data_IF_299959147890
#
_entry.id   IF_299959147890
#
_cell.length_a   1.000
_cell.length_b   1.000
_cell.length_c   1.000
_cell.angle_alpha   90.00
_cell.angle_beta   90.00
_cell.angle_gamma   90.00
#
_symmetry.space_group_name_H-M   'P 1'
#
loop_
_entity.id
_entity.type
_entity.pdbx_description
1 polymer ?
#
# COMPACT_ATOMS: atom_id res chain seq x y z
N UNK A 1 2.72 10.46 -19.65
CA UNK A 1 4.26 9.05 -20.16
C UNK A 1 3.68 8.05 -21.29
N UNK A 2 4.42 7.84 -22.48
CA UNK A 2 3.64 6.79 -23.59
C UNK A 2 3.54 5.66 -22.88
N UNK A 3 2.30 4.83 -23.69
CA UNK A 3 2.47 3.35 -22.97
C UNK A 3 3.66 2.55 -23.70
N UNK A 4 4.45 2.62 -24.36
CA UNK A 4 5.44 2.01 -25.02
C UNK A 4 6.58 2.53 -23.75
N UNK A 5 7.05 3.75 -23.47
CA UNK A 5 7.63 3.91 -22.40
C UNK A 5 7.90 3.22 -20.97
N UNK A 6 6.60 3.07 -20.80
CA UNK A 6 5.99 2.11 -19.33
C UNK A 6 6.94 0.36 -19.33
N UNK A 7 5.81 0.04 -20.60
CA UNK A 7 6.20 -1.25 -21.26
C UNK A 7 7.59 -1.73 -21.30
N UNK A 8 8.41 -0.71 -21.81
CA UNK A 8 9.58 -1.06 -22.27
C UNK A 8 10.44 -1.14 -20.81
N UNK A 9 10.14 -0.08 -19.44
CA UNK A 9 10.73 -0.85 -18.37
C UNK A 9 9.69 -1.24 -17.93
N UNK A 10 8.69 -1.93 -17.55
CA UNK A 10 8.59 -3.37 -17.14
C UNK A 10 9.07 -4.64 -17.54
N UNK A 11 9.39 -4.36 -18.76
CA UNK A 11 9.98 -5.59 -19.96
C UNK A 11 11.63 -6.03 -19.60
N UNK A 12 12.07 -4.85 -19.08
CA UNK A 12 13.45 -4.89 -18.83
C UNK A 12 13.77 -5.25 -17.23
N UNK A 13 12.66 -4.77 -16.62
CA UNK A 13 12.69 -5.04 -14.95
C UNK A 13 12.36 -6.60 -14.80
N UNK A 14 11.05 -7.29 -15.29
CA UNK A 14 11.06 -8.01 -15.58
C UNK A 14 11.75 -9.36 -15.51
N UNK A 15 12.35 -9.00 -17.06
CA UNK A 15 13.78 -10.07 -17.72
C UNK A 15 14.58 -9.64 -16.96
N UNK A 16 15.31 -8.88 -16.12
CA UNK A 16 16.36 -8.91 -15.29
C UNK A 16 15.78 -9.18 -13.66
N UNK A 17 14.34 -9.31 -13.10
CA UNK A 17 14.59 -10.31 -12.07
C UNK A 17 14.13 -11.48 -12.77
N UNK A 18 13.95 -11.92 -13.32
CA UNK A 18 13.62 -13.39 -13.97
C UNK A 18 15.06 -14.51 -14.31
N UNK A 19 16.29 -13.55 -15.09
CA UNK A 19 17.20 -14.05 -15.12
C UNK A 19 17.67 -14.85 -14.22
N UNK A 20 18.04 -16.20 -14.96
CA UNK A 20 18.24 -17.40 -13.69
C UNK A 20 17.53 -17.81 -13.04
N UNK A 21 16.30 -17.52 -12.58
CA UNK A 21 14.97 -17.65 -11.77
C UNK A 21 14.49 -18.77 -12.31
N UNK A 22 13.62 -19.58 -10.82
CA UNK A 22 12.97 -20.82 -11.37
C UNK A 22 11.33 -19.81 -11.01
N UNK A 23 10.90 -18.89 -11.62
CA UNK A 23 9.30 -18.64 -11.50
C UNK A 23 9.70 -16.84 -10.31
N UNK A 24 8.62 -16.67 -10.17
CA UNK A 24 8.31 -15.09 -9.57
C UNK A 24 8.91 -14.97 -8.63
N UNK A 25 8.41 -15.71 -7.79
CA UNK A 25 8.74 -16.40 -6.11
C UNK A 25 10.11 -16.16 -5.81
N UNK A 26 11.12 -16.81 -6.61
CA UNK A 26 12.45 -16.72 -6.66
C UNK A 26 13.03 -15.77 -6.82
N UNK A 27 12.22 -14.99 -7.91
CA UNK A 27 12.76 -13.55 -8.41
C UNK A 27 12.80 -12.75 -7.99
N UNK A 28 12.03 -12.42 -7.10
CA UNK A 28 11.50 -11.36 -5.64
C UNK A 28 12.16 -11.04 -4.48
N UNK A 29 12.64 -12.51 -4.11
CA UNK A 29 13.09 -13.04 -2.99
C UNK A 29 14.32 -11.72 -2.61
N UNK A 30 14.26 -10.84 -1.67
CA UNK A 30 15.01 -9.87 -1.12
C UNK A 30 14.77 -8.55 -1.84
N UNK A 31 13.87 -9.03 -3.03
CA UNK A 31 13.74 -7.63 -4.04
C UNK A 31 12.15 -7.72 -4.18
N UNK A 32 11.34 -7.35 -3.19
CA UNK A 32 10.49 -7.37 -3.08
C UNK A 32 9.64 -5.72 -3.96
N UNK A 33 10.94 -4.57 -3.79
CA UNK A 33 10.16 -3.49 -4.21
C UNK A 33 10.63 -3.27 -5.70
N UNK A 34 11.58 -4.10 -6.05
CA UNK A 34 11.48 -4.47 -7.47
C UNK A 34 9.83 -4.86 -8.30
N UNK A 35 9.62 -6.08 -7.67
CA UNK A 35 8.91 -6.86 -7.93
C UNK A 35 7.73 -5.93 -7.79
N UNK A 36 7.44 -5.03 -6.81
CA UNK A 36 6.34 -4.40 -6.57
C UNK A 36 6.21 -3.14 -7.83
N UNK A 37 7.53 -2.72 -8.41
CA UNK A 37 7.64 -1.81 -9.78
C UNK A 37 7.06 -2.76 -11.20
N UNK A 38 7.38 -3.87 -11.34
CA UNK A 38 6.65 -5.07 -12.09
C UNK A 38 5.04 -5.19 -12.12
N UNK A 39 4.42 -5.31 -11.20
CA UNK A 39 3.57 -5.49 -10.95
C UNK A 39 2.30 -4.40 -10.93
N UNK A 40 2.69 -3.32 -10.50
CA UNK A 40 2.26 -1.93 -10.58
C UNK A 40 2.11 -1.53 -12.12
N UNK A 41 2.85 -1.81 -12.93
CA UNK A 41 3.29 -1.78 -14.78
C UNK A 41 2.53 -2.74 -15.12
N UNK A 42 2.71 -3.80 -14.66
CA UNK A 42 1.54 -4.33 -15.49
C UNK A 42 0.07 -4.41 -15.30
N UNK A 43 -0.13 -3.75 -14.21
CA UNK A 43 -1.47 -3.76 -13.76
C UNK A 43 -1.95 -2.54 -14.49
N UNK A 44 -1.22 -1.38 -14.87
CA UNK A 44 -1.31 -0.11 -15.68
C UNK A 44 -1.12 -0.25 -17.20
N UNK A 45 -0.65 -1.50 -17.23
CA UNK A 45 -0.40 -1.71 -18.88
C UNK A 45 -1.70 -2.64 -19.13
N UNK A 46 -2.80 -2.62 -18.18
CA UNK A 46 -3.73 -3.91 -18.70
C UNK A 46 -3.38 -5.31 -19.14
N UNK A 47 -2.37 -5.95 -18.69
CA UNK A 47 -1.94 -6.76 -18.03
C UNK A 47 -2.50 -7.93 -16.64
N UNK A 48 -3.49 -7.69 -16.63
CA UNK A 48 -3.88 -7.89 -15.20
C UNK A 48 -3.70 -9.47 -14.80
N UNK A 49 -3.63 -10.31 -15.09
CA UNK A 49 -3.47 -11.79 -14.85
C UNK A 49 -2.14 -11.44 -14.55
N UNK A 50 -0.93 -11.02 -15.52
CA UNK A 50 0.16 -11.41 -14.59
C UNK A 50 0.44 -10.24 -13.89
N UNK A 51 0.12 -8.94 -14.01
CA UNK A 51 0.22 -8.35 -12.37
C UNK A 51 -0.68 -9.04 -11.31
N UNK A 52 -1.77 -10.03 -11.39
CA UNK A 52 -2.11 -11.17 -10.21
C UNK A 52 -0.99 -11.84 -10.07
N UNK A 53 -0.51 -12.33 -10.48
CA UNK A 53 0.83 -13.35 -10.34
C UNK A 53 2.01 -12.75 -9.62
N UNK A 54 2.27 -11.38 -9.75
CA UNK A 54 3.32 -10.44 -9.27
C UNK A 54 2.84 -10.44 -7.61
N UNK A 55 1.78 -9.72 -7.87
CA UNK A 55 1.21 -9.02 -6.44
C UNK A 55 0.57 -10.26 -5.65
N UNK A 56 0.69 -11.55 -5.81
CA UNK A 56 0.43 -12.90 -5.11
C UNK A 56 1.94 -13.33 -4.74
N UNK A 57 3.10 -13.68 -5.34
CA UNK A 57 3.83 -13.99 -4.96
C UNK A 57 4.58 -12.61 -3.88
N UNK A 58 4.28 -11.27 -4.15
CA UNK A 58 4.73 -10.33 -3.16
C UNK A 58 4.27 -10.19 -1.94
N UNK A 59 2.64 -10.53 -1.47
CA UNK A 59 1.91 -10.54 -0.72
C UNK A 59 2.63 -11.56 -0.19
N UNK A 60 3.17 -13.23 -0.07
CA UNK A 60 4.12 -14.16 1.04
C UNK A 60 5.55 -13.23 0.89
N UNK A 61 6.29 -12.46 -0.07
CA UNK A 61 7.70 -12.57 0.08
C UNK A 61 7.37 -10.89 1.10
N UNK A 62 6.59 -9.75 1.10
CA UNK A 62 6.40 -8.51 1.34
C UNK A 62 6.44 -8.93 3.09
N UNK A 63 5.57 -9.87 4.15
CA UNK A 63 6.18 -10.07 5.25
C UNK A 63 7.70 -10.82 5.69
N UNK A 64 8.11 -12.10 5.16
CA UNK A 64 9.29 -11.97 4.88
C UNK A 64 10.48 -11.19 5.18
N UNK A 65 10.61 -10.80 4.26
CA UNK A 65 11.55 -9.25 4.13
C UNK A 65 10.92 -8.18 5.19
N UNK A 66 10.07 -7.69 5.72
CA UNK A 66 9.78 -6.95 6.82
C UNK A 66 10.29 -7.10 7.79
N UNK A 67 9.66 -8.27 7.84
CA UNK A 67 10.46 -9.55 9.60
C UNK A 67 12.07 -9.42 9.71
N UNK A 68 12.57 -9.65 8.34
CA UNK A 68 14.13 -9.68 8.49
C UNK A 68 14.15 -8.20 9.01
N UNK A 69 14.24 -7.01 8.90
CA UNK A 69 14.29 -5.79 8.85
C UNK A 69 13.61 -5.84 10.75
N UNK A 70 12.57 -6.01 10.83
CA UNK A 70 11.90 -6.48 12.29
C UNK A 70 12.96 -6.58 13.21
N UNK A 71 13.28 -7.96 12.87
CA UNK A 71 14.33 -8.77 13.84
C UNK A 71 15.61 -7.76 13.95
N UNK A 72 16.05 -7.52 12.76
CA UNK A 72 17.30 -6.69 13.09
C UNK A 72 17.80 -5.38 13.63
N UNK A 73 16.47 -4.95 14.10
CA UNK A 73 16.52 -3.36 14.35
C UNK A 73 15.70 -3.60 16.03
N UNK A 74 15.18 -4.37 16.19
CA UNK A 74 14.00 -4.86 17.64
C UNK A 74 14.25 -5.76 18.39
N UNK A 75 14.94 -6.84 17.73
CA UNK A 75 15.09 -8.12 18.93
C UNK A 75 16.60 -7.81 20.04
N UNK A 76 17.60 -6.68 19.26
CA UNK A 76 18.81 -6.05 19.91
C UNK A 76 18.64 -5.03 20.59
N UNK A 77 17.81 -4.38 20.57
CA UNK A 77 17.91 -2.42 20.74
C UNK A 77 16.65 -2.01 20.88
N UNK A 78 16.28 -1.90 22.83
CA UNK A 78 14.90 -1.61 22.61
C UNK A 78 14.52 -0.36 22.62
N UNK A 79 15.50 0.46 21.86
CA UNK A 79 15.41 2.01 22.06
C UNK A 79 15.72 2.69 20.35
N UNK A 80 15.80 1.63 19.57
CA UNK A 80 15.66 2.30 18.12
C UNK A 80 14.84 3.38 17.29
N UNK A 81 14.88 3.82 16.87
CA UNK A 81 13.61 4.77 16.67
C UNK A 81 12.35 4.16 15.70
N UNK A 82 11.36 4.41 16.06
CA UNK A 82 10.37 3.82 15.39
C UNK A 82 10.33 3.99 13.11
N UNK A 83 11.11 5.36 13.53
CA UNK A 83 11.23 5.27 11.79
C UNK A 83 12.32 4.30 11.25
N UNK A 84 12.60 3.55 12.20
CA UNK A 84 13.94 2.73 11.31
C UNK A 84 13.44 1.30 10.90
N UNK A 85 11.96 0.95 11.42
CA UNK A 85 11.45 -0.34 11.56
C UNK A 85 10.57 -0.75 10.09
N UNK A 86 10.05 -1.94 10.07
CA UNK A 86 9.80 -2.01 8.90
C UNK A 86 7.80 -1.60 8.31
N UNK A 87 7.78 -0.94 8.99
CA UNK A 87 5.88 -0.20 8.69
C UNK A 87 5.66 -0.14 7.22
N UNK A 88 6.84 0.69 6.30
CA UNK A 88 6.65 0.99 4.83
C UNK A 88 6.53 -0.76 4.41
N UNK A 89 7.02 -1.76 4.31
CA UNK A 89 7.32 -3.13 4.20
C UNK A 89 6.09 -3.35 4.13
N UNK A 90 5.80 -3.61 5.33
CA UNK A 90 4.17 -4.24 6.04
C UNK A 90 3.10 -3.63 5.15
N UNK A 91 2.69 -2.26 5.38
CA UNK A 91 1.70 -1.35 4.25
C UNK A 91 1.68 -2.10 2.75
N UNK A 92 3.26 -2.09 2.25
CA UNK A 92 3.48 -2.51 1.14
C UNK A 92 2.62 -3.57 0.54
N UNK A 93 2.90 -4.75 1.82
CA UNK A 93 2.72 -5.99 1.84
C UNK A 93 0.69 -5.89 1.80
N UNK A 94 0.42 -5.01 2.63
CA UNK A 94 -1.20 -4.94 2.42
C UNK A 94 -1.42 -4.40 1.30
N UNK A 95 -1.03 -3.31 0.39
CA UNK A 95 -1.71 -3.17 -0.68
C UNK A 95 -0.79 -4.20 -1.97
N UNK A 96 0.09 -4.99 -1.61
CA UNK A 96 0.48 -6.33 -2.79
C UNK A 96 -1.19 -6.92 -2.76
N UNK A 97 -1.27 -7.19 -1.43
CA UNK A 97 -2.48 -8.38 -1.15
C UNK A 97 -4.37 -7.64 -1.32
N UNK A 98 -4.27 -6.47 -1.09
CA UNK A 98 -5.54 -5.68 -1.84
C UNK A 98 -5.91 -5.34 -3.32
N UNK A 99 -4.15 -5.80 -3.99
CA UNK A 99 -4.48 -5.72 -5.49
C UNK A 99 -4.47 -7.33 -6.15
N UNK A 100 -4.05 -7.94 -5.07
CA UNK A 100 -3.63 -9.43 -5.76
C UNK A 100 -4.72 -10.02 -5.86
N UNK A 101 -6.13 -9.78 -5.92
CA UNK A 101 -7.52 -10.42 -5.81
C UNK A 101 -7.57 -11.49 -5.20
N UNK A 102 -7.17 -11.59 -3.61
CA UNK A 102 -6.87 -12.58 -3.38
C UNK A 102 -7.47 -12.64 -1.61
N UNK A 103 -7.28 -13.15 -0.54
CA UNK A 103 -7.70 -13.07 0.54
C UNK A 103 -6.48 -12.23 1.16
N UNK A 104 -6.64 -11.03 2.30
CA UNK A 104 -6.11 -10.22 2.90
C UNK A 104 -5.79 -10.43 4.12
N UNK A 105 -6.30 -11.26 4.38
CA UNK A 105 -6.40 -11.24 6.11
C UNK A 105 -5.66 -12.07 6.54
N UNK A 106 -4.27 -12.95 6.50
CA UNK A 106 -3.77 -13.61 6.73
C UNK A 106 -2.17 -12.53 6.91
N UNK A 107 -1.75 -11.64 5.71
CA UNK A 107 -1.35 -10.34 6.20
C UNK A 107 -1.93 -9.79 6.89
N UNK A 108 -2.70 -8.98 6.80
CA UNK A 108 -3.47 -7.89 8.13
C UNK A 108 -3.57 -8.38 9.60
N UNK A 109 -3.39 -9.72 9.55
CA UNK A 109 -3.27 -10.55 10.85
C UNK A 109 -1.95 -10.21 11.71
N UNK A 110 -0.65 -10.52 10.24
CA UNK A 110 0.88 -10.20 10.48
C UNK A 110 1.01 -8.75 11.03
N UNK A 111 0.65 -8.20 10.37
CA UNK A 111 0.34 -6.40 10.22
C UNK A 111 -0.05 -5.68 11.70
N UNK A 112 -1.13 -6.73 11.68
CA UNK A 112 -1.81 -5.92 13.40
C UNK A 112 -1.26 -6.87 14.50
N UNK A 113 -0.98 -7.79 14.50
CA UNK A 113 0.03 -8.27 15.62
C UNK A 113 1.50 -7.67 15.64
N UNK A 114 2.14 -7.28 14.88
CA UNK A 114 3.25 -6.49 14.66
C UNK A 114 3.57 -4.67 15.07
N UNK A 115 2.47 -4.64 14.69
CA UNK A 115 2.18 -2.71 14.57
C UNK A 115 1.51 -2.85 15.83
N UNK A 116 1.09 -3.54 16.46
CA UNK A 116 0.15 -3.44 18.13
C UNK A 116 0.83 -4.19 18.95
N UNK A 117 2.46 -4.49 18.87
CA UNK A 117 3.26 -5.10 19.58
C UNK A 117 3.21 -4.05 21.23
N UNK A 118 3.20 -4.36 22.58
CA UNK A 118 3.13 -3.65 23.46
C UNK A 118 4.57 -2.58 23.83
N UNK A 119 5.75 -3.08 22.74
CA UNK A 119 7.10 -2.14 23.05
C UNK A 119 6.76 -1.15 21.87
N UNK A 120 5.96 -1.49 21.24
CA UNK A 120 6.26 -0.23 19.79
C UNK A 120 5.69 1.36 20.08
N UNK A 121 4.55 1.25 21.31
CA UNK A 121 4.43 2.40 21.69
C UNK A 121 5.51 3.02 23.07
N UNK A 122 6.74 2.44 22.92
CA UNK A 122 7.85 3.06 23.65
C UNK A 122 8.69 3.21 22.86
N UNK A 123 9.04 2.87 21.36
CA UNK A 123 9.93 3.34 20.62
C UNK A 123 10.06 4.73 20.90
N UNK A 124 11.47 5.07 20.61
CA UNK A 124 12.13 6.26 20.47
C UNK A 124 11.47 7.31 19.31
N UNK A 125 10.74 8.31 19.50
CA UNK A 125 9.87 8.99 18.35
C UNK A 125 9.01 8.44 17.74
N UNK A 126 8.13 7.96 18.39
CA UNK A 126 6.95 6.90 17.95
C UNK A 126 6.14 7.83 17.46
N UNK A 127 6.06 8.99 17.51
CA UNK A 127 5.43 10.37 17.60
C UNK A 127 5.27 10.58 16.43
N UNK A 128 6.45 10.62 15.24
CA UNK A 128 6.66 10.62 14.04
C UNK A 128 6.59 9.67 13.31
N UNK A 129 6.33 8.24 13.51
CA UNK A 129 6.75 7.29 12.76
C UNK A 129 4.79 6.90 12.53
N UNK A 130 4.14 7.76 11.60
CA UNK A 130 2.82 8.23 11.34
C UNK A 130 2.48 6.44 10.54
N UNK A 131 3.33 5.90 9.78
CA UNK A 131 3.15 4.58 8.93
C UNK A 131 2.92 3.44 10.33
N UNK A 132 2.97 3.63 11.65
CA UNK A 132 2.84 2.41 12.03
C UNK A 132 0.93 2.49 12.57
N UNK A 133 0.69 4.13 12.99
CA UNK A 133 -0.78 4.35 13.12
C UNK A 133 -1.52 3.80 11.75
N UNK A 134 -0.91 4.37 10.97
CA UNK A 134 -1.84 3.99 9.40
C UNK A 134 -1.90 2.48 9.28
N UNK A 135 -0.58 2.21 9.23
CA UNK A 135 -0.60 -0.12 9.51
C UNK A 135 -1.73 -0.70 10.35
N UNK A 136 -1.67 0.01 11.62
CA UNK A 136 -2.77 -0.55 12.82
C UNK A 136 -4.05 -0.24 12.16
N UNK A 137 -4.38 1.34 11.43
CA UNK A 137 -5.84 1.45 11.21
C UNK A 137 -6.24 0.79 9.64
N UNK A 138 -5.18 0.12 9.03
CA UNK A 138 -5.69 -0.09 7.58
C UNK A 138 -5.61 -2.04 8.14
N UNK A 139 -4.84 -2.35 8.71
CA UNK A 139 -5.13 -3.84 9.29
C UNK A 139 -6.08 -3.99 9.77
N UNK A 140 -6.44 -3.17 10.86
CA UNK A 140 -8.04 -2.90 11.58
C UNK A 140 -8.69 -3.13 10.67
N UNK A 141 -8.97 -2.14 9.95
CA UNK A 141 -10.21 -2.55 9.17
C UNK A 141 -10.59 -3.36 8.22
N UNK A 142 -9.26 -4.14 7.34
CA UNK A 142 -9.27 -5.18 6.56
C UNK A 142 -9.78 -6.52 7.47
N UNK A 143 -9.26 -6.48 8.93
CA UNK A 143 -9.85 -7.49 9.58
C UNK A 143 -11.33 -7.42 10.43
N UNK A 144 -11.68 -6.53 10.32
CA UNK A 144 -13.37 -5.73 10.98
C UNK A 144 -12.62 -5.60 12.28
N UNK A 145 -11.52 -5.15 12.71
CA UNK A 145 -11.65 -4.83 14.39
C UNK A 145 -12.25 -3.67 14.63
N UNK A 146 -12.61 -3.00 15.85
CA UNK A 146 -13.42 -2.49 16.63
C UNK A 146 -12.19 -1.18 17.32
N UNK A 147 -11.26 -1.26 16.41
CA UNK A 147 -10.41 -0.18 16.76
C UNK A 147 -9.33 0.20 15.96
N UNK A 148 -10.14 0.43 14.73
CA UNK A 148 -9.71 1.56 13.81
C UNK A 148 -9.89 2.43 13.87
N UNK A 149 -11.37 2.97 14.58
CA UNK A 149 -11.19 4.56 14.84
C UNK A 149 -10.21 5.26 15.58
N UNK A 150 -9.89 4.09 17.04
CA UNK A 150 -8.98 4.46 17.84
C UNK A 150 -7.29 4.49 17.15
N UNK A 151 -7.19 3.98 16.10
CA UNK A 151 -5.94 4.40 15.23
C UNK A 151 -5.97 4.96 14.24
N UNK A 152 -7.15 5.73 13.66
CA UNK A 152 -7.31 6.95 12.56
C UNK A 152 -7.06 8.22 13.58
N UNK A 153 -8.01 8.22 14.76
CA UNK A 153 -7.58 9.42 15.74
C UNK A 153 -5.94 9.59 16.19
N UNK A 154 -5.68 8.07 16.41
CA UNK A 154 -4.06 8.87 16.65
C UNK A 154 -3.46 9.01 15.62
N UNK A 155 -3.23 8.59 14.59
CA UNK A 155 -2.74 8.83 12.98
C UNK A 155 -3.27 10.47 12.62
N UNK A 156 -3.95 10.66 13.03
CA UNK A 156 -4.42 12.19 12.74
C UNK A 156 -3.85 13.61 13.81
N UNK A 157 -4.04 12.96 15.30
CA UNK A 157 -3.08 13.34 16.13
C UNK A 157 -1.95 13.85 16.17
N UNK A 158 -1.33 12.68 15.68
CA UNK A 158 0.41 12.76 15.49
C UNK A 158 0.81 13.51 14.27
N UNK A 159 -0.16 13.52 12.86
CA UNK A 159 0.23 14.16 11.70
C UNK A 159 -0.28 15.44 12.05
N UNK A 160 -1.48 16.13 12.57
CA UNK A 160 -1.34 17.19 13.14
C UNK A 160 -0.24 18.00 13.56
N UNK A 161 -0.04 17.02 15.03
CA UNK A 161 1.12 17.77 15.58
C UNK A 161 2.30 18.00 15.22
N UNK A 162 3.03 16.70 14.37
CA UNK A 162 4.49 16.21 14.38
C UNK A 162 4.76 16.14 12.56
N UNK A 163 3.15 15.93 12.02
CA UNK A 163 3.59 15.64 10.34
C UNK A 163 3.71 17.40 9.41
N UNK A 164 4.79 16.88 8.77
CA UNK A 164 5.18 17.99 7.95
C UNK A 164 3.78 17.81 6.34
N UNK A 165 4.03 18.62 5.73
CA UNK A 165 3.01 19.13 4.77
C UNK A 165 2.70 17.99 3.96
N UNK A 166 3.78 16.89 3.66
CA UNK A 166 3.43 16.18 2.75
C UNK A 166 2.91 14.69 3.25
N UNK A 167 3.06 14.32 4.80
CA UNK A 167 2.36 13.47 5.86
C UNK A 167 0.63 14.02 6.40
N UNK A 168 0.56 15.57 6.20
CA UNK A 168 -0.12 15.90 6.28
C UNK A 168 -1.56 15.79 4.82
N UNK A 169 -0.92 15.85 3.23
CA UNK A 169 -1.54 15.88 2.36
C UNK A 169 -2.01 14.61 2.28
N UNK A 170 -0.91 13.47 2.78
CA UNK A 170 -0.93 12.01 2.45
C UNK A 170 -2.26 11.55 3.52
N UNK A 171 -1.72 11.71 4.76
CA UNK A 171 -2.26 11.04 5.78
C UNK A 171 -4.26 11.04 6.28
N UNK A 172 -4.13 12.82 5.55
CA UNK A 172 -5.62 12.88 5.78
C UNK A 172 -5.83 12.56 5.01
N UNK A 173 -5.66 12.38 3.61
CA UNK A 173 -6.89 11.73 3.06
C UNK A 173 -7.19 10.25 3.09
N UNK A 174 -5.90 9.40 3.46
CA UNK A 174 -6.72 8.31 3.73
C UNK A 174 -7.59 7.87 4.73
N UNK A 175 -7.31 8.68 6.42
CA UNK A 175 -8.15 8.67 7.19
C UNK A 175 -9.36 8.93 6.79
N UNK A 176 -9.79 10.07 5.91
CA UNK A 176 -11.41 10.40 5.10
C UNK A 176 -11.47 9.65 4.39
N UNK A 177 -10.80 8.30 3.62
CA UNK A 177 -11.10 7.27 2.69
C UNK A 177 -11.54 6.28 3.82
N UNK A 178 -10.81 6.15 4.60
CA UNK A 178 -10.89 4.84 5.53
C UNK A 178 -12.28 4.82 6.19
N UNK A 179 -12.67 6.34 6.89
CA UNK A 179 -13.73 6.79 7.89
C UNK A 179 -15.21 6.59 6.81
N UNK A 180 -15.10 6.80 5.27
CA UNK A 180 -15.99 7.09 4.24
C UNK A 180 -16.24 5.13 3.65
N UNK A 181 -15.44 4.72 4.17
CA UNK A 181 -15.38 3.16 3.48
C UNK A 181 -16.38 2.29 4.64
N UNK A 182 -16.05 2.41 5.85
CA UNK A 182 -16.73 2.05 7.09
C UNK A 182 -18.30 2.50 7.56
N UNK A 183 -18.52 3.77 6.81
CA UNK A 183 -19.81 4.32 6.74
C UNK A 183 -20.21 3.83 5.61
N UNK A 184 -19.74 3.49 4.83
CA UNK A 184 -20.87 2.85 3.33
C UNK A 184 -20.71 4.26 2.40
N UNK A 185 -19.82 5.87 2.93
CA UNK A 185 -20.36 6.45 1.76
C UNK A 185 -19.37 6.52 0.81
N UNK A 186 -20.04 6.36 -0.50
CA UNK A 186 -18.82 6.06 -1.59
C UNK A 186 -18.71 7.88 -1.91
N UNK A 187 -19.63 8.66 -1.89
CA UNK A 187 -19.01 9.80 -2.44
C UNK A 187 -17.78 10.73 -1.63
N UNK A 188 -18.21 10.27 -0.09
CA UNK A 188 -17.09 10.78 0.62
C UNK A 188 -15.40 9.73 0.03
N UNK A 189 -15.76 8.60 0.06
CA UNK A 189 -14.48 7.49 -0.28
C UNK A 189 -13.76 7.83 -1.94
N UNK A 190 -15.02 8.09 -2.60
CA UNK A 190 -14.11 8.82 -3.72
C UNK A 190 -13.31 10.37 -4.03
N UNK A 191 -14.28 10.73 -2.59
CA UNK A 191 -13.04 12.58 -2.82
C UNK A 191 -11.76 11.92 -1.87
N UNK A 192 -11.64 11.18 -0.84
CA UNK A 192 -10.83 10.70 -0.16
C UNK A 192 -9.46 10.13 -1.62
N UNK A 193 -10.40 8.87 -2.55
CA UNK A 193 -9.42 8.83 -3.22
C UNK A 193 -8.63 9.92 -4.29
N UNK A 194 -9.67 11.23 -4.40
CA UNK A 194 -8.94 12.39 -5.75
C UNK A 194 -8.14 13.26 -4.89
N UNK A 195 -8.59 12.95 -3.05
CA UNK A 195 -7.62 13.51 -2.33
C UNK A 195 -5.81 12.84 -2.54
N UNK A 196 -5.82 11.61 -2.69
CA UNK A 196 -4.41 10.51 -2.57
C UNK A 196 -4.09 11.35 -4.34
N UNK A 197 -4.79 11.11 -5.64
CA UNK A 197 -4.50 11.78 -6.94
C UNK A 197 -3.99 12.67 -6.55
N UNK A 198 -4.23 13.57 -5.70
CA UNK A 198 -3.70 15.05 -5.89
C UNK A 198 -2.49 14.89 -4.96
N UNK A 199 -2.26 14.17 -4.18
CA UNK A 199 -1.31 13.79 -3.19
C UNK A 199 -0.14 13.50 -4.39
N UNK A 200 -0.32 12.55 -5.30
CA UNK A 200 0.46 11.82 -5.97
C UNK A 200 0.89 12.94 -7.47
N UNK A 201 0.16 13.10 -7.71
CA UNK A 201 0.69 14.81 -8.75
C UNK A 201 1.64 15.52 -8.10
N UNK A 202 1.39 15.78 -6.91
CA UNK A 202 1.86 17.05 -6.35
C UNK A 202 3.03 16.98 -5.70
N UNK A 203 3.42 15.50 -5.08
CA UNK A 203 4.65 14.62 -4.35
C UNK A 203 5.39 13.18 -4.71
N UNK A 204 4.85 12.50 -5.72
CA UNK A 204 5.25 11.63 -6.02
C UNK A 204 5.74 11.75 -7.83
N UNK A 205 4.51 12.02 -8.49
CA UNK A 205 4.71 11.78 -10.02
C UNK A 205 5.62 13.47 -10.10
N UNK A 206 5.66 14.92 -9.76
CA UNK A 206 6.20 15.68 -9.67
C UNK A 206 8.27 15.43 -8.85
N UNK A 207 8.31 14.62 -8.24
CA UNK A 207 9.62 13.76 -8.24
C UNK A 207 10.56 14.17 -9.30
N UNK A 208 11.60 14.36 -9.06
CA UNK A 208 12.82 14.38 -10.29
C UNK A 208 13.24 12.62 -10.25
N UNK A 209 13.57 12.43 -9.33
CA UNK A 209 13.89 10.51 -9.22
C UNK A 209 12.71 9.65 -8.85
N UNK A 210 11.62 10.35 -9.17
CA UNK A 210 10.06 8.82 -9.20
C UNK A 210 10.78 8.56 -10.28
N UNK A 211 10.55 6.87 -10.34
CA UNK A 211 10.67 6.00 -12.14
C UNK A 211 9.34 6.15 -12.67
N UNK A 212 9.20 5.84 -13.95
CA UNK A 212 8.21 5.59 -14.51
C UNK A 212 6.94 4.51 -14.09
N UNK A 213 7.04 3.60 -13.14
CA UNK A 213 5.71 3.35 -13.00
C UNK A 213 5.33 4.16 -11.43
N UNK A 214 6.41 4.90 -10.59
CA UNK A 214 5.76 5.97 -9.60
C UNK A 214 5.09 6.82 -10.11
N UNK A 215 5.30 7.59 -12.03
CA UNK A 215 4.70 8.38 -12.06
C UNK A 215 3.45 8.39 -12.95
N UNK A 216 3.69 6.34 -13.65
CA UNK A 216 2.29 6.10 -14.02
C UNK A 216 1.22 6.16 -13.35
N UNK A 217 1.26 5.59 -12.08
CA UNK A 217 0.18 5.17 -11.40
C UNK A 217 0.36 5.62 -9.87
N UNK A 218 -1.00 6.19 -9.48
CA UNK A 218 -1.25 6.60 -8.03
C UNK A 218 -1.26 5.40 -7.33
N UNK A 219 -0.21 5.16 -6.83
CA UNK A 219 -0.53 3.06 -6.00
C UNK A 219 -1.50 3.67 -4.52
N UNK A 220 -1.20 4.58 -4.22
CA UNK A 220 -2.25 4.87 -2.82
C UNK A 220 -3.65 5.37 -3.00
N UNK A 221 -4.12 5.84 -3.97
CA UNK A 221 -5.88 6.25 -4.38
C UNK A 221 -5.69 4.46 -5.25
N UNK A 222 -5.23 3.95 -6.27
CA UNK A 222 -5.31 2.38 -6.49
C UNK A 222 -5.48 1.33 -5.39
N UNK A 223 -4.54 1.84 -4.25
CA UNK A 223 -5.51 0.22 -2.94
C UNK A 223 -6.32 0.92 -2.64
N UNK A 224 -6.69 1.86 -1.99
CA UNK A 224 -7.90 2.73 -1.77
C UNK A 224 -9.24 2.32 -2.37
N UNK A 225 -9.18 2.81 -3.54
CA UNK A 225 -10.01 1.66 -4.72
C UNK A 225 -10.62 0.19 -4.24
N UNK A 226 -9.45 -0.47 -4.31
CA UNK A 226 -9.46 -1.59 -4.15
C UNK A 226 -9.89 -2.25 -2.85
N UNK A 227 -9.43 -1.65 -1.96
CA UNK A 227 -10.65 -1.75 -0.60
C UNK A 227 -11.50 -1.35 -0.58
N UNK A 228 -12.06 0.25 -1.13
CA UNK A 228 -13.15 0.43 -1.04
C UNK A 228 -14.11 -0.67 -1.77
N UNK A 229 -13.99 -1.15 -2.90
CA UNK A 229 -14.94 -1.92 -3.42
C UNK A 229 -14.83 -3.48 -3.14
N UNK A 230 -13.71 -4.21 -2.19
CA UNK A 230 -13.85 -5.24 -1.26
C UNK A 230 -14.64 -4.84 -0.77
N UNK A 231 -14.69 -3.81 0.50
CA UNK A 231 -15.71 -3.12 1.44
C UNK A 231 -17.32 -3.64 0.81
N UNK A 232 -17.66 -3.45 -0.37
CA UNK A 232 -18.70 -3.25 -0.49
C UNK A 232 -19.23 -1.82 -1.11
N UNK A 233 -18.45 -0.95 -1.36
CA UNK A 233 -18.81 0.39 -1.49
C UNK A 233 -18.28 0.63 -2.99
N UNK A 234 -19.26 0.39 -3.49
CA UNK A 234 -19.62 0.46 -5.13
C UNK A 234 -19.10 1.71 -5.54
N UNK A 235 -17.90 1.75 -6.28
CA UNK A 235 -17.06 2.98 -6.75
C UNK A 235 -16.26 2.84 -7.90
N UNK A 236 -16.35 3.82 -9.07
CA UNK A 236 -15.57 3.64 -9.86
C UNK A 236 -14.57 5.49 -10.48
N UNK A 237 -13.62 4.94 -10.29
CA UNK A 237 -12.78 6.67 -10.58
C UNK A 237 -11.73 6.53 -11.68
N UNK A 238 -12.48 7.20 -12.90
CA UNK A 238 -12.41 7.91 -13.94
C UNK A 238 -10.82 8.83 -13.94
N UNK A 239 -9.77 8.07 -13.87
CA UNK A 239 -8.82 9.05 -13.84
C UNK A 239 -7.41 8.43 -14.42
N UNK A 240 -6.33 8.90 -15.51
CA UNK A 240 -5.36 8.63 -16.31
C UNK A 240 -4.49 7.79 -15.38
N UNK A 241 -3.95 7.99 -14.01
CA UNK A 241 -3.48 7.38 -12.89
C UNK A 241 -3.53 6.32 -11.68
N UNK A 242 -5.14 5.60 -12.23
CA UNK A 242 -5.86 4.34 -11.94
C UNK A 242 -5.79 3.35 -12.98
N UNK A 243 -5.54 2.45 -12.75
CA UNK A 243 -5.55 1.71 -13.71
C UNK A 243 -6.90 1.22 -14.01
N UNK A 244 -7.03 1.33 -15.79
CA UNK A 244 -8.75 0.72 -15.71
C UNK A 244 -9.44 -0.67 -14.77
N UNK A 245 -8.59 -1.46 -15.17
CA UNK A 245 -9.25 -2.60 -14.52
C UNK A 245 -9.37 -2.68 -13.13
N UNK A 246 -9.29 -1.86 -12.24
CA UNK A 246 -9.72 -1.70 -10.59
C UNK A 246 -11.61 -0.88 -10.82
N UNK A 247 -12.04 -0.66 -12.04
CA UNK A 247 -12.99 -0.15 -12.23
C UNK A 247 -14.02 -1.32 -12.92
N UNK A 248 -13.25 -2.45 -13.56
CA UNK A 248 -13.83 -3.69 -13.87
C UNK A 248 -14.71 -4.83 -12.87
N UNK A 249 -15.73 -4.97 -12.70
CA UNK A 249 -16.58 -6.11 -11.93
C UNK A 249 -15.46 -7.01 -12.36
N UNK A 250 -14.95 -8.01 -13.42
CA UNK A 250 -14.51 -8.60 -13.57
C UNK A 250 -13.37 -9.19 -12.97
N UNK A 251 -12.56 -7.98 -12.24
CA UNK A 251 -11.49 -7.88 -12.21
C UNK A 251 -11.29 -7.55 -10.74
N UNK A 252 -12.04 -6.92 -10.64
CA UNK A 252 -12.01 -6.44 -8.73
C UNK A 252 -13.83 -6.32 -8.42
N UNK A 253 -14.05 -7.56 -8.26
CA UNK A 253 -16.03 -7.18 -7.90
C UNK A 253 -16.19 -6.31 -6.83
N UNK A 254 -17.30 -6.18 -5.97
CA UNK A 254 -17.75 -5.01 -4.91
C UNK A 254 -18.33 -6.02 -4.32
N UNK A 255 -17.63 -6.16 -3.16
CA UNK A 255 -18.20 -7.14 -1.51
C UNK A 255 -17.56 -8.51 -1.61
N UNK A 256 -16.64 -8.38 -1.92
CA UNK A 256 -16.20 -10.62 -1.60
C UNK A 256 -15.02 -10.34 -1.27
#
# INVERSE_FOLDING_TARGET
>A
MTKSTLQSVVDAERAELLEGKDGIEKAIITRPHRGQTVAIGLLALDEVDAANDWFQALTEEWPVYANSKWDSKYESEPRSPASLGPWGDYIDGLFAALLARQTVDEIAATVYERATEPFVDRLEKREFAHRIDFARALSSLILGNVTVETHLDRLEQNVAKHGSDWDQARYVAYTRCIRAILAGHSSEAEAGIEALLEFHRDHVASARDADPVQKAVALDGTVMLALARREGVAITVDHERIPDALNDDEYYPVGE
#
